data_IF_792857736793
#
_entry.id   IF_792857736793
#
_cell.length_a   1.000
_cell.length_b   1.000
_cell.length_c   1.000
_cell.angle_alpha   90.00
_cell.angle_beta   90.00
_cell.angle_gamma   90.00
#
_symmetry.space_group_name_H-M   'P 1'
#
loop_
_entity.id
_entity.type
_entity.pdbx_description
1 polymer ?
#
# COMPACT_ATOMS: atom_id res chain seq x y z
N UNK A 1 -29.47 21.71 -38.44
CA UNK A 1 -29.00 20.44 -40.03
C UNK A 1 -27.96 20.09 -39.96
N UNK A 2 -27.70 18.74 -39.68
CA UNK A 2 -26.70 17.69 -39.82
C UNK A 2 -25.57 17.84 -41.24
N UNK A 3 -24.39 17.81 -41.45
CA UNK A 3 -23.49 17.01 -41.97
C UNK A 3 -22.18 17.17 -42.07
N UNK A 4 -21.71 16.60 -41.37
CA UNK A 4 -20.10 15.78 -41.36
C UNK A 4 -19.21 16.85 -42.87
N UNK A 5 -18.23 17.17 -42.62
CA UNK A 5 -16.91 17.40 -43.14
C UNK A 5 -15.61 16.26 -42.67
N UNK A 6 -15.44 15.34 -43.42
CA UNK A 6 -14.14 14.72 -43.30
C UNK A 6 -12.75 15.84 -43.39
N UNK A 7 -11.44 15.54 -42.72
CA UNK A 7 -10.51 14.94 -43.21
C UNK A 7 -9.22 14.90 -41.79
N UNK A 8 -8.82 13.85 -41.44
CA UNK A 8 -7.17 13.51 -41.20
C UNK A 8 -7.07 11.95 -40.76
N UNK A 9 -6.77 11.27 -41.62
CA UNK A 9 -5.70 10.77 -41.79
C UNK A 9 -4.56 10.17 -40.62
N UNK A 10 -4.26 8.75 -40.22
CA UNK A 10 -3.68 8.09 -40.57
C UNK A 10 -2.56 7.83 -39.83
N UNK A 11 -1.86 6.34 -39.81
CA UNK A 11 -0.74 6.24 -39.08
C UNK A 11 -0.74 5.68 -37.34
N UNK A 12 -1.02 4.55 -37.09
CA UNK A 12 0.64 4.00 -36.92
C UNK A 12 -0.36 2.50 -37.17
N UNK A 13 0.05 1.92 -38.71
CA UNK A 13 0.29 0.83 -38.59
C UNK A 13 2.11 0.25 -38.62
N UNK A 14 2.04 -0.51 -37.45
CA UNK A 14 3.45 -1.57 -37.46
C UNK A 14 3.20 -2.43 -35.77
N UNK A 15 3.14 -3.94 -35.64
CA UNK A 15 3.28 -4.61 -36.22
C UNK A 15 2.57 -5.82 -35.94
N UNK A 16 2.08 -6.54 -36.98
CA UNK A 16 1.94 -8.03 -37.00
C UNK A 16 3.39 -8.98 -37.45
N UNK A 17 3.49 -9.44 -36.14
CA UNK A 17 3.69 -11.23 -36.77
C UNK A 17 4.51 -11.88 -35.97
N UNK A 18 3.67 -13.21 -36.39
CA UNK A 18 4.34 -13.94 -35.72
C UNK A 18 4.26 -14.37 -34.30
N UNK A 19 3.05 -15.69 -34.75
CA UNK A 19 2.40 -17.05 -33.84
C UNK A 19 3.94 -17.71 -33.96
N UNK A 20 5.28 -18.10 -33.70
CA UNK A 20 5.88 -19.61 -33.70
C UNK A 20 5.47 -20.25 -32.06
N UNK A 21 5.17 -20.95 -32.01
CA UNK A 21 4.86 -22.06 -30.61
C UNK A 21 6.40 -22.79 -30.40
N UNK A 22 6.76 -21.92 -29.08
CA UNK A 22 7.88 -22.94 -28.49
C UNK A 22 7.45 -23.26 -27.22
N UNK A 23 7.37 -23.97 -26.83
CA UNK A 23 6.56 -24.96 -24.95
C UNK A 23 7.49 -24.90 -24.09
N UNK A 24 8.25 -23.81 -23.54
CA UNK A 24 9.52 -23.58 -22.78
C UNK A 24 10.18 -22.56 -22.15
N UNK A 25 9.20 -21.44 -22.38
CA UNK A 25 9.52 -20.34 -21.65
C UNK A 25 8.81 -20.25 -20.82
N UNK A 26 8.89 -19.32 -19.58
CA UNK A 26 8.17 -19.25 -17.84
C UNK A 26 8.65 -17.51 -18.73
N UNK A 27 7.46 -17.15 -18.88
CA UNK A 27 7.12 -15.48 -19.05
C UNK A 27 6.47 -14.84 -18.22
N UNK A 28 7.78 -14.47 -16.86
CA UNK A 28 7.77 -13.98 -15.67
C UNK A 28 7.54 -12.14 -16.91
N UNK A 29 6.27 -12.30 -16.99
CA UNK A 29 5.87 -10.93 -17.53
C UNK A 29 6.27 -10.08 -16.06
N UNK A 30 6.92 -8.98 -16.47
CA UNK A 30 7.01 -7.81 -15.23
C UNK A 30 6.03 -7.54 -15.11
N UNK A 31 5.00 -7.44 -13.86
CA UNK A 31 3.86 -6.78 -13.35
C UNK A 31 4.01 -5.69 -12.96
N UNK A 32 3.77 -4.52 -13.92
CA UNK A 32 3.81 -3.11 -13.13
C UNK A 32 3.50 -2.78 -11.68
N UNK A 33 4.07 -2.45 -10.82
CA UNK A 33 3.74 -2.21 -9.20
C UNK A 33 2.59 -1.78 -9.60
N UNK A 34 1.39 -2.25 -8.57
CA UNK A 34 0.13 -1.58 -8.74
C UNK A 34 -0.14 -0.20 -8.08
N UNK A 35 0.08 0.85 -8.85
CA UNK A 35 -0.08 2.08 -8.44
C UNK A 35 -1.29 2.69 -7.87
N UNK A 36 -1.30 3.59 -7.26
CA UNK A 36 -2.74 4.18 -7.03
C UNK A 36 -3.69 4.39 -7.76
N UNK A 37 -4.95 4.98 -8.24
CA UNK A 37 -5.85 5.00 -9.16
C UNK A 37 -5.86 6.33 -9.05
N UNK A 38 -5.17 6.79 -10.48
CA UNK A 38 -5.25 8.45 -11.24
C UNK A 38 -6.63 8.81 -11.27
N UNK A 39 -6.77 10.11 -11.42
CA UNK A 39 -8.30 10.39 -12.05
C UNK A 39 -8.58 10.28 -12.86
N UNK A 40 -7.41 10.14 -14.00
CA UNK A 40 -7.59 9.70 -15.34
C UNK A 40 -8.04 8.09 -15.32
N UNK A 41 -7.60 7.26 -14.30
CA UNK A 41 -8.16 6.10 -14.47
C UNK A 41 -9.67 6.08 -14.03
N UNK A 42 -10.02 6.79 -13.00
CA UNK A 42 -11.10 7.11 -12.33
C UNK A 42 -12.28 7.79 -12.81
N UNK A 43 -12.48 8.61 -13.99
CA UNK A 43 -12.83 9.10 -15.11
C UNK A 43 -12.82 7.82 -16.33
N UNK A 44 -11.96 7.33 -16.25
CA UNK A 44 -11.75 6.44 -17.52
C UNK A 44 -12.42 5.03 -17.24
N UNK A 45 -12.80 4.88 -15.76
CA UNK A 45 -13.58 3.60 -15.02
C UNK A 45 -15.02 3.99 -15.23
N UNK A 46 -15.22 5.36 -14.54
CA UNK A 46 -16.70 5.80 -14.53
C UNK A 46 -17.58 5.92 -16.15
N UNK A 47 -16.71 6.42 -17.41
CA UNK A 47 -17.57 5.85 -18.18
C UNK A 47 -17.62 4.67 -19.11
N UNK A 48 -16.58 3.52 -18.71
CA UNK A 48 -16.53 2.70 -19.07
C UNK A 48 -17.73 2.30 -18.16
N UNK A 49 -18.04 2.06 -17.22
CA UNK A 49 -19.06 1.48 -16.46
C UNK A 49 -20.75 1.93 -16.77
N UNK A 50 -20.70 3.20 -17.13
CA UNK A 50 -22.34 3.72 -17.40
C UNK A 50 -21.85 3.79 -19.16
N UNK A 51 -21.02 2.90 -19.80
CA UNK A 51 -21.26 2.49 -21.08
C UNK A 51 -21.63 0.71 -20.96
N UNK A 52 -20.99 0.37 -20.22
CA UNK A 52 -21.05 -1.34 -20.26
C UNK A 52 -21.64 -1.91 -19.08
N UNK A 53 -21.82 -1.33 -18.07
CA UNK A 53 -22.72 -1.74 -16.80
C UNK A 53 -21.30 -2.47 -16.39
N UNK A 54 -21.55 -3.95 -15.34
CA UNK A 54 -20.85 -4.50 -14.54
C UNK A 54 -19.84 -5.78 -15.50
N UNK A 55 -19.63 -5.65 -16.44
CA UNK A 55 -18.72 -5.72 -17.36
C UNK A 55 -17.51 -6.69 -16.93
N UNK A 56 -17.02 -6.76 -15.84
CA UNK A 56 -15.61 -6.77 -15.23
C UNK A 56 -14.31 -6.41 -16.05
N UNK A 57 -14.72 -8.13 -16.26
CA UNK A 57 -13.74 -8.65 -17.77
C UNK A 57 -13.42 -7.44 -18.59
N UNK A 58 -14.18 -7.50 -19.54
CA UNK A 58 -14.53 -6.78 -20.59
C UNK A 58 -13.76 -5.54 -20.18
N UNK A 59 -14.11 -4.41 -19.12
CA UNK A 59 -13.62 -3.19 -18.75
C UNK A 59 -12.39 -3.27 -18.52
N UNK A 60 -12.19 -4.40 -17.63
CA UNK A 60 -10.38 -5.07 -17.42
C UNK A 60 -9.50 -4.30 -18.93
N UNK A 61 -9.94 -5.98 -19.33
CA UNK A 61 -9.44 -5.85 -20.84
C UNK A 61 -9.30 -4.58 -22.12
N UNK A 62 -10.51 -3.87 -21.90
CA UNK A 62 -10.39 -3.37 -23.26
C UNK A 62 -10.23 -1.57 -22.41
N UNK A 63 -10.24 -1.88 -21.35
CA UNK A 63 -10.06 0.46 -20.37
C UNK A 63 -8.46 0.15 -19.59
N UNK A 64 -8.12 -1.07 -19.29
CA UNK A 64 -6.91 -1.17 -18.43
C UNK A 64 -6.23 -2.26 -18.60
N UNK A 65 -5.78 -2.68 -20.02
CA UNK A 65 -5.38 -4.05 -20.22
C UNK A 65 -3.92 -4.36 -19.56
N UNK A 66 -3.11 -3.55 -19.29
CA UNK A 66 -1.92 -3.77 -18.50
C UNK A 66 -1.51 -3.03 -17.11
N UNK A 67 -2.65 -2.72 -16.66
CA UNK A 67 -2.16 -1.87 -15.33
C UNK A 67 -3.70 -2.48 -14.13
N UNK A 68 -4.98 -2.70 -14.70
CA UNK A 68 -5.94 -3.25 -13.50
C UNK A 68 -6.53 -4.66 -14.04
N UNK A 69 -6.72 -5.66 -13.02
CA UNK A 69 -7.21 -6.74 -13.02
C UNK A 69 -8.70 -6.46 -12.80
N UNK A 70 -10.04 -7.64 -13.65
CA UNK A 70 -11.40 -7.10 -13.20
C UNK A 70 -11.84 -6.96 -11.83
N UNK A 71 -10.66 -7.87 -10.90
CA UNK A 71 -11.26 -7.91 -9.30
C UNK A 71 -10.72 -6.18 -8.78
N UNK A 72 -9.15 -5.55 -9.75
CA UNK A 72 -9.14 -4.42 -9.32
C UNK A 72 -10.23 -3.50 -9.78
N UNK A 73 -10.80 -3.80 -10.65
CA UNK A 73 -11.45 -2.45 -11.53
C UNK A 73 -13.12 -2.62 -10.92
N UNK A 74 -13.64 -3.84 -10.49
CA UNK A 74 -14.88 -4.21 -9.41
C UNK A 74 -14.64 -3.73 -7.91
N UNK A 75 -13.41 -3.86 -7.34
CA UNK A 75 -13.50 -3.20 -6.09
C UNK A 75 -13.26 -2.26 -6.31
N UNK A 76 -12.56 -1.18 -7.42
CA UNK A 76 -12.49 0.48 -7.53
C UNK A 76 -14.05 0.56 -7.95
N UNK A 77 -14.71 0.21 -8.35
CA UNK A 77 -16.15 0.79 -8.76
C UNK A 77 -16.99 0.55 -7.27
N UNK A 78 -17.23 -0.43 -6.71
CA UNK A 78 -17.91 -0.43 -5.55
C UNK A 78 -17.54 0.53 -4.20
N UNK A 79 -15.97 1.10 -4.42
CA UNK A 79 -15.81 2.11 -3.52
C UNK A 79 -16.16 3.27 -3.66
N UNK A 80 -16.04 3.47 -4.81
CA UNK A 80 -16.24 4.67 -5.82
C UNK A 80 -18.25 5.40 -5.95
N UNK A 81 -18.83 4.29 -5.87
CA UNK A 81 -20.07 4.16 -5.99
C UNK A 81 -20.90 3.98 -4.58
N UNK A 82 -20.62 3.46 -3.72
CA UNK A 82 -20.59 3.81 -1.84
C UNK A 82 -20.44 5.52 -1.76
N UNK A 83 -19.38 6.11 -2.24
CA UNK A 83 -19.09 7.21 -2.49
C UNK A 83 -19.78 8.47 -2.94
N UNK A 84 -20.46 8.33 -3.84
CA UNK A 84 -21.37 8.33 -4.83
C UNK A 84 -22.70 8.35 -4.52
N UNK A 85 -23.10 7.51 -3.80
CA UNK A 85 -24.20 7.10 -3.05
C UNK A 85 -24.11 7.70 -1.76
N UNK A 86 -23.35 8.33 -0.79
CA UNK A 86 -23.08 9.29 0.02
C UNK A 86 -21.80 10.24 -0.30
N UNK A 87 -22.02 11.27 -0.91
CA UNK A 87 -21.33 11.99 -1.32
C UNK A 87 -20.45 12.38 0.13
N UNK A 88 -19.44 12.44 0.77
CA UNK A 88 -18.17 12.76 1.59
C UNK A 88 -18.67 14.32 1.62
N UNK A 89 -18.47 14.97 3.00
CA UNK A 89 -18.61 16.56 2.58
C UNK A 89 -17.09 16.71 3.14
N UNK A 90 -16.48 17.99 2.02
CA UNK A 90 -14.84 18.13 2.91
C UNK A 90 -15.02 18.15 4.28
N UNK A 91 -15.20 18.42 4.63
CA UNK A 91 -14.94 18.32 6.61
C UNK A 91 -15.24 16.88 7.20
N UNK A 92 -15.86 15.66 6.30
CA UNK A 92 -15.45 14.58 6.43
C UNK A 92 -14.45 13.81 6.04
N UNK A 93 -14.65 14.43 4.61
CA UNK A 93 -12.97 13.63 4.00
C UNK A 93 -11.88 14.43 5.47
N UNK A 94 -11.50 15.75 5.11
CA UNK A 94 -10.84 16.20 6.34
C UNK A 94 -10.49 15.74 7.47
N UNK A 95 -11.70 15.16 8.18
CA UNK A 95 -11.47 14.32 9.32
C UNK A 95 -11.10 13.00 9.15
N UNK A 96 -11.73 12.59 8.09
CA UNK A 96 -11.19 10.90 7.31
C UNK A 96 -10.01 10.91 7.36
N UNK A 97 -9.03 11.84 6.65
CA UNK A 97 -7.86 11.91 5.99
C UNK A 97 -7.26 12.27 7.20
N UNK A 98 -7.63 12.92 8.01
CA UNK A 98 -6.96 13.24 9.32
C UNK A 98 -6.67 11.82 10.58
N UNK A 99 -7.75 11.14 10.99
CA UNK A 99 -7.79 10.09 11.51
C UNK A 99 -6.79 8.71 11.15
N UNK A 100 -7.39 8.71 9.60
CA UNK A 100 -6.35 7.85 8.92
C UNK A 100 -4.72 8.05 8.75
N UNK A 101 -4.40 9.64 8.85
CA UNK A 101 -3.31 9.81 9.02
C UNK A 101 -2.99 10.21 10.51
N UNK A 102 -3.22 10.10 11.54
CA UNK A 102 -3.65 10.07 12.86
C UNK A 102 -3.92 8.83 13.57
N UNK A 103 -3.65 7.53 12.58
CA UNK A 103 -3.85 6.23 13.37
C UNK A 103 -3.67 6.54 14.26
N UNK A 104 -4.26 5.76 15.45
CA UNK A 104 -4.85 6.01 17.16
C UNK A 104 -3.38 5.75 17.94
N UNK A 105 -3.15 6.54 18.71
CA UNK A 105 -1.84 5.88 19.52
C UNK A 105 -2.31 4.36 19.97
N UNK A 106 -1.17 3.75 20.41
CA UNK A 106 -1.19 2.62 20.41
C UNK A 106 -1.30 2.66 22.43
N UNK A 107 -2.12 2.07 22.81
CA UNK A 107 -2.10 1.35 24.52
C UNK A 107 -1.05 0.47 25.00
N UNK A 108 -0.62 0.72 26.16
CA UNK A 108 -0.03 -0.50 26.82
C UNK A 108 -0.55 -1.95 26.48
N UNK A 109 -1.90 -1.76 26.62
CA UNK A 109 -2.97 -3.42 26.92
C UNK A 109 -3.03 -3.03 25.98
N UNK A 110 -3.18 -2.16 24.54
CA UNK A 110 -2.75 -3.30 23.02
C UNK A 110 -1.99 -3.71 22.66
N UNK A 111 -0.71 -2.85 23.04
CA UNK A 111 0.76 -3.28 22.57
C UNK A 111 0.91 -4.96 23.54
N UNK A 112 0.30 -4.55 24.41
CA UNK A 112 0.61 -6.40 25.52
C UNK A 112 -0.29 -7.53 24.55
N UNK A 113 -1.59 -7.09 24.49
CA UNK A 113 -2.39 -7.44 23.50
C UNK A 113 -1.58 -8.19 22.15
N UNK A 114 -1.28 -7.48 21.44
CA UNK A 114 -0.60 -7.78 20.09
C UNK A 114 0.62 -8.75 20.57
N UNK A 115 1.64 -8.15 21.64
CA UNK A 115 2.84 -9.31 21.68
C UNK A 115 2.10 -10.24 22.28
N UNK A 116 0.72 -10.62 22.93
CA UNK A 116 0.46 -12.14 23.59
C UNK A 116 0.11 -13.07 21.93
N UNK A 117 -0.42 -11.84 20.85
CA UNK A 117 -1.16 -12.23 19.98
C UNK A 117 -0.06 -13.32 18.65
N UNK A 118 1.18 -12.10 19.01
CA UNK A 118 2.13 -12.81 18.46
C UNK A 118 2.89 -14.12 18.64
N UNK A 119 3.04 -13.59 20.05
CA UNK A 119 3.24 -15.40 20.38
C UNK A 119 2.02 -16.70 20.18
N UNK A 120 1.63 -16.27 20.27
CA UNK A 120 -0.03 -17.28 20.30
C UNK A 120 -0.25 -18.18 18.24
N UNK A 121 -0.25 -16.76 17.62
CA UNK A 121 -0.29 -16.82 16.25
C UNK A 121 0.87 -16.45 15.10
N UNK A 122 2.09 -16.47 16.05
CA UNK A 122 3.81 -15.99 14.89
C UNK A 122 3.21 -15.29 14.62
N UNK A 123 3.71 -15.08 13.47
CA UNK A 123 3.38 -13.86 12.24
C UNK A 123 1.89 -14.19 11.14
N UNK A 124 1.26 -14.43 11.75
CA UNK A 124 0.03 -15.07 10.96
C UNK A 124 -0.77 -13.59 11.11
N UNK A 125 -0.69 -12.84 10.55
CA UNK A 125 -1.39 -11.04 10.53
C UNK A 125 -2.57 -11.11 10.45
N UNK A 126 -3.05 -12.28 9.43
CA UNK A 126 -4.69 -12.15 9.68
C UNK A 126 -5.67 -12.73 10.69
N UNK A 127 -4.69 -13.50 11.24
CA UNK A 127 -5.72 -14.28 12.32
C UNK A 127 -5.51 -13.14 13.90
N UNK A 128 -4.11 -12.47 13.74
CA UNK A 128 -3.69 -11.52 14.58
C UNK A 128 -5.01 -10.15 14.22
N UNK A 129 -4.73 -9.81 13.18
CA UNK A 129 -5.88 -8.63 12.98
C UNK A 129 -7.47 -9.26 13.42
N UNK A 130 -8.12 -10.52 13.19
CA UNK A 130 -9.10 -10.56 13.55
C UNK A 130 -9.25 -10.49 15.07
N UNK A 131 -8.33 -10.22 15.64
CA UNK A 131 -7.91 -9.86 17.37
C UNK A 131 -8.12 -8.26 17.60
N UNK A 132 -8.02 -7.62 16.70
CA UNK A 132 -7.83 -6.35 16.69
C UNK A 132 -9.01 -5.20 15.89
N UNK A 133 -10.47 -5.65 15.96
CA UNK A 133 -11.26 -4.90 14.79
C UNK A 133 -10.88 -3.60 14.60
N UNK A 134 -10.40 -2.36 15.62
CA UNK A 134 -10.75 -0.78 15.20
C UNK A 134 -8.88 -0.63 14.72
N UNK A 135 -8.07 -1.51 14.51
CA UNK A 135 -6.90 -1.74 13.79
C UNK A 135 -6.61 -2.17 12.30
N UNK A 136 -6.08 -1.07 12.30
CA UNK A 136 -5.90 -1.76 10.32
C UNK A 136 -4.46 -3.07 10.36
N UNK A 137 -4.45 -3.68 9.78
CA UNK A 137 -3.44 -4.51 9.35
C UNK A 137 -2.01 -4.31 9.39
N UNK A 138 -2.27 -2.97 8.19
CA UNK A 138 -1.12 -2.17 7.81
C UNK A 138 -0.68 -1.73 9.33
N UNK A 139 -1.30 -0.79 10.44
CA UNK A 139 -1.12 -0.33 11.35
C UNK A 139 -1.05 -1.20 12.45
N UNK A 140 -0.99 -2.59 13.19
CA UNK A 140 -0.84 -3.89 13.12
C UNK A 140 0.75 -3.77 12.93
N UNK A 141 1.15 -4.10 11.67
CA UNK A 141 2.30 -4.54 10.77
C UNK A 141 3.36 -3.49 11.24
N UNK A 142 2.99 -1.88 11.27
CA UNK A 142 3.49 -1.02 11.56
C UNK A 142 4.17 -0.91 12.69
N UNK A 143 3.44 -0.75 13.81
CA UNK A 143 3.54 -1.11 15.01
C UNK A 143 4.73 -2.44 15.41
N UNK A 144 4.61 -3.48 15.18
CA UNK A 144 5.18 -4.38 14.92
C UNK A 144 6.85 -4.07 14.50
N UNK A 145 6.63 -3.43 13.73
CA UNK A 145 8.14 -3.32 13.18
C UNK A 145 8.89 -1.99 13.80
N UNK A 146 8.02 -1.18 14.07
CA UNK A 146 8.61 -0.17 15.41
C UNK A 146 8.85 0.44 16.04
N UNK A 147 8.07 -1.14 17.06
CA UNK A 147 8.34 -0.88 18.57
C UNK A 147 9.12 -2.41 19.25
N UNK A 148 10.14 -2.03 20.04
CA UNK A 148 10.97 -3.22 20.49
C UNK A 148 9.97 -3.97 21.90
N UNK A 149 8.42 -3.80 21.93
CA UNK A 149 8.23 -4.55 23.19
C UNK A 149 7.39 -5.63 22.43
N UNK A 150 6.81 -5.66 21.21
CA UNK A 150 6.25 -6.39 20.60
C UNK A 150 7.43 -7.32 19.44
N UNK A 151 8.18 -6.78 18.91
CA UNK A 151 9.18 -7.72 17.88
C UNK A 151 10.69 -7.85 18.98
N UNK A 152 10.17 -9.13 19.30
CA UNK A 152 11.76 -9.94 20.19
C UNK A 152 13.04 -9.57 19.23
N UNK A 153 13.34 -9.44 18.52
CA UNK A 153 14.71 -9.26 17.52
C UNK A 153 15.66 -7.62 17.91
N UNK A 154 14.51 -7.10 18.43
CA UNK A 154 14.90 -5.87 18.90
C UNK A 154 15.72 -5.96 20.68
N UNK A 155 16.45 -5.60 21.55
CA UNK A 155 16.85 -5.49 22.60
C UNK A 155 16.19 -4.22 23.24
N UNK A 156 16.03 -4.92 24.15
CA UNK A 156 15.29 -3.79 25.35
C UNK A 156 16.75 -3.62 26.69
N UNK A 157 17.24 -2.08 26.69
CA UNK A 157 18.10 -2.34 28.02
C UNK A 157 19.22 -1.00 27.01
N UNK A 158 20.31 -0.75 27.92
CA UNK A 158 21.23 0.42 27.88
C UNK A 158 21.65 0.08 26.36
N UNK A 159 22.01 1.24 25.91
CA UNK A 159 22.82 1.48 24.62
C UNK A 159 24.22 1.18 24.83
N UNK A 160 24.70 0.37 23.57
CA UNK A 160 26.59 -0.17 24.36
C UNK A 160 26.93 0.79 23.17
N UNK A 161 28.51 0.63 23.22
CA UNK A 161 29.34 1.95 22.50
C UNK A 161 29.54 1.50 20.86
N UNK A 162 29.16 0.22 20.74
CA UNK A 162 29.57 -0.43 19.59
C UNK A 162 27.89 0.13 18.53
N UNK A 163 26.47 -0.16 18.84
CA UNK A 163 25.33 0.24 18.73
C UNK A 163 25.52 2.03 18.82
N UNK A 164 26.38 2.53 19.38
CA UNK A 164 26.36 4.18 19.44
C UNK A 164 26.87 4.90 18.42
N UNK A 165 28.20 3.80 18.37
CA UNK A 165 28.95 4.05 17.10
C UNK A 165 28.57 3.58 15.98
N UNK A 166 27.40 2.90 15.72
CA UNK A 166 26.55 2.70 14.24
C UNK A 166 25.19 3.27 14.49
N UNK A 167 24.88 3.71 15.08
CA UNK A 167 23.81 4.99 15.28
C UNK A 167 24.44 6.33 14.63
N UNK A 168 25.65 6.79 15.22
CA UNK A 168 26.19 7.62 14.95
C UNK A 168 26.81 7.70 13.08
N UNK A 169 27.04 6.86 12.81
CA UNK A 169 27.45 6.59 11.42
C UNK A 169 26.02 6.41 10.61
N UNK A 170 24.72 5.73 10.96
CA UNK A 170 24.09 5.78 10.17
C UNK A 170 22.89 7.20 10.19
N UNK A 171 23.01 7.73 11.05
CA UNK A 171 22.39 9.61 10.72
C UNK A 171 23.03 10.27 10.16
N UNK A 172 24.41 10.09 10.34
CA UNK A 172 25.61 11.08 9.38
C UNK A 172 25.19 10.39 7.90
N UNK A 173 24.83 8.89 7.53
CA UNK A 173 24.88 9.04 5.93
C UNK A 173 23.11 9.14 6.14
N UNK A 174 22.26 8.86 6.92
CA UNK A 174 21.05 8.56 6.10
C UNK A 174 19.94 9.67 6.78
N UNK A 175 20.38 10.50 7.68
CA UNK A 175 19.67 11.52 8.77
C UNK A 175 18.00 10.67 9.28
N UNK A 176 17.22 11.59 9.55
CA UNK A 176 16.12 10.87 10.44
C UNK A 176 15.52 9.94 9.55
N UNK A 177 16.20 9.63 9.09
CA UNK A 177 15.44 7.76 8.28
C UNK A 177 15.03 6.97 9.01
N UNK A 178 14.52 6.83 9.82
CA UNK A 178 14.90 6.15 11.47
C UNK A 178 14.38 4.47 11.11
N UNK A 179 13.51 3.85 10.34
CA UNK A 179 13.45 2.95 9.60
C UNK A 179 14.91 2.14 8.87
N UNK A 180 15.66 3.16 8.29
CA UNK A 180 16.90 3.00 7.83
C UNK A 180 18.05 2.49 9.05
N UNK A 181 18.22 4.05 9.49
CA UNK A 181 18.73 3.85 10.95
C UNK A 181 18.80 2.66 11.86
N UNK A 182 17.89 2.00 12.22
CA UNK A 182 17.06 1.45 12.75
C UNK A 182 17.72 -0.03 12.30
N UNK A 183 17.58 0.21 11.06
CA UNK A 183 18.61 -1.67 9.81
C UNK A 183 19.89 -1.38 10.05
N UNK A 184 20.39 -0.45 10.13
CA UNK A 184 22.20 -0.35 10.29
C UNK A 184 22.23 -0.46 11.75
N UNK A 185 21.89 -0.02 12.39
CA UNK A 185 22.03 -0.45 14.33
C UNK A 185 21.66 -1.75 14.51
N UNK A 186 20.64 -2.29 13.73
CA UNK A 186 20.10 -3.76 13.39
C UNK A 186 19.50 -4.85 14.87
N UNK A 187 20.30 -3.87 16.16
CA UNK A 187 19.40 -4.20 17.79
C UNK A 187 18.44 -3.09 18.16
N UNK A 188 18.55 -2.17 17.68
CA UNK A 188 17.25 -1.08 18.02
C UNK A 188 16.32 -0.92 17.21
N UNK A 189 15.25 -0.55 17.81
CA UNK A 189 14.01 -0.53 16.70
C UNK A 189 13.94 1.19 16.64
N UNK A 190 13.00 1.36 15.47
CA UNK A 190 12.98 2.59 14.58
C UNK A 190 12.76 3.72 15.49
N UNK A 191 11.72 3.43 17.00
CA UNK A 191 11.51 4.17 17.79
C UNK A 191 12.47 4.11 19.16
N UNK A 192 13.10 3.48 19.44
CA UNK A 192 14.45 3.41 20.36
C UNK A 192 15.56 4.50 19.77
N UNK A 193 15.49 4.64 18.17
CA UNK A 193 16.47 5.27 17.46
C UNK A 193 16.22 6.62 17.88
N UNK A 194 14.77 7.40 17.33
CA UNK A 194 14.32 8.40 17.72
C UNK A 194 14.46 9.28 19.38
N UNK A 195 14.00 8.20 19.94
CA UNK A 195 14.35 8.27 21.56
C UNK A 195 15.48 8.67 21.91
N UNK A 196 16.84 7.74 21.39
CA UNK A 196 17.93 8.16 21.18
C UNK A 196 18.71 9.76 21.39
N UNK A 197 18.07 9.59 20.17
CA UNK A 197 18.28 11.14 19.31
C UNK A 197 17.55 12.37 20.07
N UNK A 198 16.75 12.16 20.83
CA UNK A 198 16.03 13.24 21.28
C UNK A 198 16.67 13.41 22.66
N UNK A 199 17.28 12.80 23.40
CA UNK A 199 18.23 12.35 24.58
C UNK A 199 19.25 13.85 24.40
#
# INVERSE_FOLDING_TARGET
MNFLHTLYLSSIHFFKKCRISNPNIRFVQNRPKIHRWTEEELETLRIAVNKHGNKWKYISDNYFPLSRTPIAVQIRWSIINRNMSRPRTEEEDKILKYEVLISKPWTKEETEKLRVSILKYKQDWRKIADEFPDRSLFDIRKHHKCNASTNPNFKLGRWNDIEINLFKKAIKEHGKRWIKVSQIVGTRSPIQCIQFFNR
#
